data_IF_226066045889
#
_entry.id   IF_226066045889
#
_cell.length_a   1.000
_cell.length_b   1.000
_cell.length_c   1.000
_cell.angle_alpha   90.00
_cell.angle_beta   90.00
_cell.angle_gamma   90.00
#
_symmetry.space_group_name_H-M   'P 1'
#
loop_
_entity.id
_entity.type
_entity.pdbx_description
1 polymer ?
#
# COMPACT_ATOMS: atom_id res chain seq x y z
N UNK A 1 26.81 10.06 8.86
CA UNK A 1 26.68 8.79 8.10
C UNK A 1 25.57 8.26 8.30
N UNK A 2 24.75 8.58 9.66
CA UNK A 2 23.43 7.78 9.59
C UNK A 2 21.99 8.36 8.81
N UNK A 3 22.39 9.86 8.81
CA UNK A 3 21.66 10.19 7.68
C UNK A 3 21.26 9.77 6.14
N UNK A 4 22.80 9.88 5.81
CA UNK A 4 22.63 9.00 4.35
C UNK A 4 21.89 7.98 4.31
N UNK A 5 21.78 6.96 5.38
CA UNK A 5 21.19 5.85 5.92
C UNK A 5 19.47 5.83 5.72
N UNK A 6 19.40 7.08 6.44
CA UNK A 6 17.71 7.45 6.17
C UNK A 6 17.10 7.62 4.98
N UNK A 7 18.16 8.50 4.28
CA UNK A 7 17.71 9.14 3.10
C UNK A 7 17.60 8.37 2.27
N UNK A 8 18.78 7.26 1.64
CA UNK A 8 19.16 5.49 1.15
C UNK A 8 17.46 4.59 1.53
N UNK A 9 17.48 5.30 2.31
CA UNK A 9 16.20 4.27 2.99
C UNK A 9 14.97 4.71 2.35
N UNK A 10 14.24 6.17 2.66
CA UNK A 10 13.41 6.53 2.46
C UNK A 10 13.20 6.57 0.86
N UNK A 11 14.12 6.53 0.17
CA UNK A 11 14.24 6.96 -1.37
C UNK A 11 14.10 5.46 -1.99
N UNK A 12 14.63 4.39 -1.16
CA UNK A 12 14.13 2.91 -1.49
C UNK A 12 12.70 2.74 -1.64
N UNK A 13 12.58 2.70 -0.47
CA UNK A 13 10.73 2.48 -0.17
C UNK A 13 10.07 3.51 -1.12
N UNK A 14 10.56 4.81 -1.62
CA UNK A 14 9.73 5.82 -2.14
C UNK A 14 9.90 5.34 -3.61
N UNK A 15 10.66 4.77 -4.16
CA UNK A 15 11.20 3.69 -5.47
C UNK A 15 10.57 2.89 -5.69
N UNK A 16 10.48 1.93 -4.72
CA UNK A 16 9.19 0.71 -4.30
C UNK A 16 7.99 1.18 -4.29
N UNK A 17 7.20 2.09 -3.91
CA UNK A 17 6.13 2.53 -3.76
C UNK A 17 5.56 3.43 -5.41
N UNK A 18 6.27 3.98 -5.86
CA UNK A 18 6.57 4.83 -6.93
C UNK A 18 6.66 3.77 -8.40
N UNK A 19 7.17 2.56 -8.00
CA UNK A 19 7.19 2.06 -9.14
C UNK A 19 6.22 1.03 -9.45
N UNK A 20 5.44 1.54 -10.80
CA UNK A 20 4.53 0.49 -11.32
C UNK A 20 4.61 -0.99 -11.59
N UNK A 21 4.42 -1.61 -10.48
CA UNK A 21 4.14 -2.81 -10.65
C UNK A 21 3.42 -3.44 -11.89
N UNK A 22 3.19 -3.22 -13.20
CA UNK A 22 2.94 -3.42 -14.29
C UNK A 22 3.60 -4.08 -15.25
N UNK A 23 4.99 -4.14 -15.15
CA UNK A 23 5.54 -5.46 -15.91
C UNK A 23 6.16 -6.33 -15.50
N UNK A 24 5.17 -7.31 -15.91
CA UNK A 24 5.37 -9.06 -16.22
C UNK A 24 4.46 -9.17 -16.98
N UNK A 25 4.35 -9.06 -18.16
CA UNK A 25 3.83 -9.98 -19.44
C UNK A 25 4.88 -10.78 -20.02
N UNK A 26 4.52 -11.87 -19.58
CA UNK A 26 5.71 -13.22 -20.30
C UNK A 26 5.91 -12.95 -21.44
N UNK A 27 6.85 -13.22 -22.29
CA UNK A 27 6.99 -14.17 -23.28
C UNK A 27 8.60 -14.12 -23.61
N UNK A 28 8.94 -15.37 -23.34
CA UNK A 28 9.92 -15.95 -23.71
C UNK A 28 9.94 -16.67 -25.53
N UNK A 29 10.93 -16.10 -26.11
CA UNK A 29 11.48 -17.11 -27.33
C UNK A 29 10.42 -17.62 -28.28
N UNK A 30 10.07 -16.88 -29.65
CA UNK A 30 10.74 -17.72 -30.94
C UNK A 30 10.42 -16.65 -31.76
N UNK A 31 10.95 -16.69 -32.90
CA UNK A 31 10.53 -15.30 -34.26
C UNK A 31 9.39 -15.94 -35.21
N UNK A 32 8.83 -14.63 -35.84
CA UNK A 32 8.29 -14.79 -37.24
C UNK A 32 6.89 -14.99 -36.81
N UNK A 33 6.36 -14.24 -36.91
CA UNK A 33 5.14 -13.63 -37.67
C UNK A 33 4.42 -12.03 -37.74
N UNK A 34 4.47 -11.13 -38.30
CA UNK A 34 4.09 -9.59 -37.84
C UNK A 34 2.25 -9.83 -37.90
N UNK A 35 1.88 -8.38 -37.61
CA UNK A 35 0.50 -8.66 -36.26
C UNK A 35 -0.42 -7.95 -36.97
N UNK A 36 -1.50 -8.68 -36.31
CA UNK A 36 -3.23 -8.49 -36.52
C UNK A 36 -3.54 -8.36 -35.15
N UNK A 37 -4.85 -7.47 -35.21
CA UNK A 37 -5.85 -7.51 -34.43
C UNK A 37 -5.59 -7.16 -32.69
N UNK A 38 -5.65 -6.23 -33.06
CA UNK A 38 -6.22 -4.53 -31.99
C UNK A 38 -7.67 -5.11 -30.93
N UNK A 39 -7.40 -6.15 -30.36
CA UNK A 39 -8.97 -5.86 -29.37
C UNK A 39 -8.62 -6.09 -27.98
N UNK A 40 -7.32 -5.38 -27.30
CA UNK A 40 -7.79 -5.45 -25.83
C UNK A 40 -8.72 -4.69 -25.36
N UNK A 41 -9.65 -5.21 -24.71
CA UNK A 41 -10.81 -4.76 -24.56
C UNK A 41 -10.61 -4.00 -22.91
N UNK A 42 -10.62 -2.56 -23.50
CA UNK A 42 -10.91 -1.55 -22.33
C UNK A 42 -11.93 -2.10 -21.78
N UNK A 43 -11.48 -2.84 -20.45
CA UNK A 43 -12.39 -2.69 -19.44
C UNK A 43 -12.22 -1.58 -18.41
N UNK A 44 -13.09 -0.38 -19.73
CA UNK A 44 -13.61 0.98 -18.37
C UNK A 44 -14.39 0.56 -17.75
N UNK A 45 -13.30 -0.10 -16.69
CA UNK A 45 -13.59 0.05 -14.97
C UNK A 45 -15.20 0.96 -15.06
N UNK A 46 -16.40 0.54 -15.21
CA UNK A 46 -16.88 1.90 -14.01
C UNK A 46 -16.39 1.71 -12.66
N UNK A 47 -15.30 2.73 -12.16
CA UNK A 47 -15.29 3.11 -10.64
C UNK A 47 -15.73 3.66 -10.62
N UNK A 48 -16.65 2.88 -9.70
CA UNK A 48 -17.38 3.84 -8.55
C UNK A 48 -16.54 4.47 -7.71
N UNK A 49 -16.39 5.60 -7.33
CA UNK A 49 -15.49 6.35 -6.96
C UNK A 49 -15.87 6.18 -5.14
N UNK A 50 -16.57 6.02 -5.00
CA UNK A 50 -16.95 5.42 -3.41
C UNK A 50 -16.43 4.40 -3.38
N UNK A 51 -16.47 3.22 -4.02
CA UNK A 51 -15.48 2.47 -4.22
C UNK A 51 -13.98 1.90 -4.53
N UNK A 52 -13.25 2.79 -4.86
CA UNK A 52 -11.90 3.12 -4.87
C UNK A 52 -11.79 4.21 -4.02
N UNK A 53 -12.15 4.77 -3.21
CA UNK A 53 -11.93 4.96 -1.93
C UNK A 53 -11.47 4.67 -0.41
N UNK A 54 -13.14 3.53 -0.97
CA UNK A 54 -12.36 2.44 -0.09
C UNK A 54 -11.46 1.58 -0.27
N UNK A 55 -11.01 1.29 -1.67
CA UNK A 55 -9.79 0.58 -1.77
C UNK A 55 -8.69 1.26 -1.31
N UNK A 56 -8.23 2.66 -1.42
CA UNK A 56 -7.29 3.57 -0.71
C UNK A 56 -7.18 3.16 0.41
N UNK A 57 -8.57 3.32 1.14
CA UNK A 57 -8.45 3.47 2.76
C UNK A 57 -7.64 2.10 3.00
N UNK A 58 -8.36 1.17 2.59
CA UNK A 58 -7.90 -0.57 2.80
C UNK A 58 -6.26 -0.46 2.79
N UNK A 59 -5.95 0.16 1.35
CA UNK A 59 -4.30 0.15 1.21
C UNK A 59 -4.11 0.60 2.52
N UNK A 60 -4.51 1.90 2.84
CA UNK A 60 -3.63 2.74 3.68
C UNK A 60 -3.80 1.96 4.83
N UNK A 61 -4.61 1.29 5.41
CA UNK A 61 -4.97 0.31 6.59
C UNK A 61 -4.27 -0.64 6.79
N UNK A 62 -3.61 -1.06 5.93
CA UNK A 62 -3.12 -2.70 5.59
C UNK A 62 -0.80 -2.29 5.76
N UNK A 63 -0.79 -1.31 5.16
CA UNK A 63 0.41 -0.49 5.25
C UNK A 63 0.68 -0.01 6.82
N UNK A 64 -0.49 0.60 7.64
CA UNK A 64 -0.35 1.31 9.06
C UNK A 64 -0.04 -0.27 9.57
N UNK A 65 -0.54 -1.34 9.65
CA UNK A 65 -0.68 -2.41 10.34
C UNK A 65 0.39 -3.20 9.98
N UNK A 66 1.86 -2.57 8.96
CA UNK A 66 2.75 -3.54 8.90
C UNK A 66 3.80 -2.50 9.56
N UNK A 67 3.41 -1.36 9.44
CA UNK A 67 4.59 -0.42 10.33
C UNK A 67 4.39 -0.81 11.80
N UNK A 68 3.09 -0.61 12.28
CA UNK A 68 2.89 -1.57 13.74
C UNK A 68 3.96 -2.77 13.74
N UNK A 69 3.36 -3.62 13.41
CA UNK A 69 4.16 -5.27 13.38
C UNK A 69 5.80 -4.47 13.03
N UNK A 70 6.54 -3.72 12.51
CA UNK A 70 7.68 -3.75 12.02
C UNK A 70 8.30 -2.77 13.18
N UNK A 71 7.56 -2.29 13.96
CA UNK A 71 7.84 -1.21 15.43
C UNK A 71 7.84 -2.41 16.48
N UNK A 72 7.13 -3.46 16.28
CA UNK A 72 7.28 -4.69 17.55
C UNK A 72 8.33 -5.53 17.21
N UNK A 73 8.68 -5.93 15.96
CA UNK A 73 9.91 -6.61 15.92
C UNK A 73 11.30 -5.96 15.62
N UNK A 74 11.28 -4.32 15.74
CA UNK A 74 12.49 -3.60 16.13
C UNK A 74 12.42 -3.22 17.73
N UNK A 75 11.55 -3.74 18.21
CA UNK A 75 11.85 -3.56 19.75
C UNK A 75 12.45 -5.13 20.30
N UNK A 76 11.16 -6.14 19.92
CA UNK A 76 12.10 -7.42 19.60
C UNK A 76 13.20 -7.50 19.50
N UNK A 77 13.86 -7.18 18.76
CA UNK A 77 15.15 -6.96 18.30
C UNK A 77 16.13 -6.54 19.03
N UNK A 78 15.90 -5.08 19.98
CA UNK A 78 16.59 -4.29 20.71
C UNK A 78 16.81 -3.08 20.03
N UNK A 79 16.39 -2.85 18.72
CA UNK A 79 16.75 -1.91 18.07
C UNK A 79 15.87 -0.51 18.41
N UNK A 80 14.59 -0.28 19.55
CA UNK A 80 14.13 0.61 20.15
C UNK A 80 14.02 -0.17 21.50
N UNK A 81 14.11 1.32 22.53
CA UNK A 81 13.87 1.05 23.96
C UNK A 81 11.98 0.54 24.55
N UNK A 82 12.08 0.44 25.33
CA UNK A 82 10.61 0.29 26.03
C UNK A 82 9.77 1.70 25.58
N UNK A 83 10.43 2.58 26.09
CA UNK A 83 9.85 4.22 26.36
C UNK A 83 9.61 4.83 24.82
N UNK A 84 10.88 4.51 24.00
CA UNK A 84 10.21 4.77 22.46
C UNK A 84 9.17 3.74 21.90
N UNK A 85 8.81 2.96 22.34
CA UNK A 85 8.26 1.86 21.68
C UNK A 85 6.85 2.41 21.86
N UNK A 86 6.76 2.81 23.23
CA UNK A 86 5.49 2.93 24.19
C UNK A 86 4.89 4.57 23.16
N UNK A 87 5.89 5.15 22.78
CA UNK A 87 5.37 6.47 21.89
C UNK A 87 5.63 6.19 20.86
N UNK A 88 5.83 5.56 19.72
CA UNK A 88 5.53 4.77 18.87
C UNK A 88 4.33 4.57 18.08
N UNK A 89 4.09 3.20 19.31
CA UNK A 89 2.53 2.70 19.19
C UNK A 89 1.87 3.47 19.78
N UNK A 90 1.80 3.85 20.97
CA UNK A 90 0.60 5.08 20.64
C UNK A 90 0.32 5.95 19.35
N UNK A 91 1.20 6.26 18.35
CA UNK A 91 1.27 7.20 17.84
C UNK A 91 0.67 6.44 16.27
N UNK A 92 1.38 5.52 16.25
CA UNK A 92 0.88 4.65 14.61
C UNK A 92 -0.82 3.33 15.07
N UNK A 93 -1.31 3.67 15.96
CA UNK A 93 -2.48 3.08 16.57
C UNK A 93 -3.72 4.03 16.76
N UNK A 94 -3.36 5.62 17.35
CA UNK A 94 -4.47 6.67 17.04
C UNK A 94 -4.18 7.05 15.50
N UNK A 95 -3.56 6.75 14.48
CA UNK A 95 -3.28 7.00 13.01
C UNK A 95 -4.57 5.68 12.47
N UNK A 96 -4.28 4.17 12.99
CA UNK A 96 -4.42 3.34 12.34
C UNK A 96 -6.50 3.63 13.07
N UNK A 97 -6.80 3.70 13.96
CA UNK A 97 -7.60 4.10 14.21
C UNK A 97 -8.43 5.23 13.33
N UNK A 98 -8.15 6.40 13.29
CA UNK A 98 -8.32 7.24 12.58
C UNK A 98 -8.95 6.88 10.64
N UNK A 99 -7.86 5.59 10.24
CA UNK A 99 -8.35 4.72 9.34
C UNK A 99 -9.36 4.07 9.03
N UNK A 100 -9.77 3.41 10.14
CA UNK A 100 -10.84 2.26 10.65
C UNK A 100 -12.02 3.17 10.22
N UNK A 101 -12.09 4.08 10.83
CA UNK A 101 -13.05 4.87 11.43
C UNK A 101 -13.38 5.64 10.02
N UNK A 102 -12.53 5.94 8.67
CA UNK A 102 -12.88 6.60 7.40
C UNK A 102 -13.53 5.82 6.76
N UNK A 103 -12.73 4.31 7.14
CA UNK A 103 -13.17 2.78 6.25
C UNK A 103 -14.55 2.35 6.18
N UNK A 104 -14.86 2.89 7.77
CA UNK A 104 -16.36 2.10 8.19
C UNK A 104 -17.55 3.61 7.19
N UNK A 105 -16.82 4.96 7.87
CA UNK A 105 -17.82 5.96 6.90
C UNK A 105 -18.02 5.58 5.54
N UNK A 106 -16.82 5.30 4.91
CA UNK A 106 -16.34 5.17 3.40
C UNK A 106 -17.71 4.10 3.01
N UNK A 107 -17.66 2.88 3.68
CA UNK A 107 -18.55 1.79 3.25
C UNK A 107 -19.65 1.70 3.82
N UNK A 108 -20.22 2.28 5.20
CA UNK A 108 -21.58 2.92 5.21
C UNK A 108 -22.15 4.08 3.65
N UNK A 109 -21.16 4.39 3.58
CA UNK A 109 -21.44 5.11 2.05
C UNK A 109 -21.63 4.17 0.84
N UNK A 110 -21.21 3.31 0.82
CA UNK A 110 -21.49 2.37 -0.31
C UNK A 110 -22.71 1.42 0.50
N UNK A 111 -23.85 2.32 -0.69
CA UNK A 111 -25.36 1.57 0.14
C UNK A 111 -25.30 -0.44 -0.60
N UNK A 112 -25.39 -1.19 0.59
CA UNK A 112 -25.49 -2.38 -0.34
C UNK A 112 -26.72 -2.72 -1.41
N UNK A 113 -26.36 -2.37 -2.81
CA UNK A 113 -27.42 -2.99 -3.74
C UNK A 113 -27.98 -4.27 -3.64
N UNK A 114 -29.11 -3.66 -3.07
CA UNK A 114 -30.34 -4.78 -2.86
C UNK A 114 -30.71 -4.94 -4.04
#
# INVERSE_FOLDING_TARGET
MEFLIVLAALAIVTLFVTRPLWRTADAGSTGGVAPEEMVGGEHESEIDPVSDAVAELEAARDAKYREIRDAELDRRTGKLSEGDYEAIDHALRAEAVEIINALDEARERLPSAN
#
